data_IF_120460786024
#
_entry.id   IF_120460786024
#
_cell.length_a   1.000
_cell.length_b   1.000
_cell.length_c   1.000
_cell.angle_alpha   90.00
_cell.angle_beta   90.00
_cell.angle_gamma   90.00
#
_symmetry.space_group_name_H-M   'P 1'
#
loop_
_entity.id
_entity.type
_entity.pdbx_description
1 polymer ?
#
# COMPACT_ATOMS: atom_id res chain seq x y z
N UNK A 1 15.49 -6.75 8.48
CA UNK A 1 14.49 -5.60 8.92
C UNK A 1 13.37 -6.00 8.43
N UNK A 2 12.70 -6.16 9.16
CA UNK A 2 11.43 -7.33 8.45
C UNK A 2 10.53 -5.86 7.94
N UNK A 3 10.60 -5.78 6.93
CA UNK A 3 9.93 -4.28 5.88
C UNK A 3 8.65 -4.89 6.40
N UNK A 4 7.68 -4.34 7.29
CA UNK A 4 6.24 -4.08 7.06
C UNK A 4 5.72 -3.79 5.86
N UNK A 5 5.24 -4.68 5.14
CA UNK A 5 4.41 -3.93 3.59
C UNK A 5 3.09 -3.66 3.95
N UNK A 6 2.86 -2.39 3.44
CA UNK A 6 1.26 -1.98 3.42
C UNK A 6 0.78 -1.20 2.21
N UNK A 7 -0.11 -2.01 1.64
CA UNK A 7 -1.07 -1.60 0.67
C UNK A 7 -2.10 -0.35 0.85
N UNK A 8 -1.91 1.11 0.62
CA UNK A 8 -3.31 1.72 0.38
C UNK A 8 -3.62 1.82 -0.85
N UNK A 9 -5.35 1.80 -0.41
CA UNK A 9 -6.10 3.02 -1.53
C UNK A 9 -5.80 4.70 -1.53
N UNK A 10 -5.75 5.01 -2.57
CA UNK A 10 -5.82 6.45 -2.38
C UNK A 10 -6.93 7.12 -3.07
N UNK A 11 -7.38 8.60 -3.05
CA UNK A 11 -8.03 9.12 -3.97
C UNK A 11 -7.45 10.85 -4.08
N UNK A 12 -7.63 11.31 -4.96
CA UNK A 12 -7.07 12.73 -5.46
C UNK A 12 -8.10 13.51 -5.24
N UNK A 13 -8.13 14.81 -4.21
CA UNK A 13 -8.89 15.69 -4.43
C UNK A 13 -8.22 17.24 -4.41
N UNK A 14 -8.17 17.34 -5.71
CA UNK A 14 -7.87 18.55 -6.47
C UNK A 14 -6.05 18.21 -5.58
N UNK A 15 -5.69 19.07 -5.11
CA UNK A 15 -3.93 19.30 -4.64
C UNK A 15 -4.41 18.12 -2.85
N UNK A 16 -4.99 17.52 -3.31
CA UNK A 16 -4.82 16.43 -1.61
C UNK A 16 -5.36 15.36 -1.73
N UNK A 17 -3.81 14.31 -1.35
CA UNK A 17 -4.42 12.83 -1.51
C UNK A 17 -5.39 12.67 -0.23
N UNK A 18 -6.19 12.16 -0.62
CA UNK A 18 -6.82 10.99 0.91
C UNK A 18 -6.86 9.98 0.84
N UNK A 19 -6.24 9.16 1.94
CA UNK A 19 -6.67 7.80 1.95
C UNK A 19 -7.64 7.31 2.16
N UNK A 20 -7.84 6.20 1.73
CA UNK A 20 -9.60 5.52 1.68
C UNK A 20 -9.27 4.60 2.77
N UNK A 21 -8.45 3.91 2.69
CA UNK A 21 -8.17 2.37 3.37
C UNK A 21 -6.24 1.94 3.45
N UNK A 22 -6.07 1.92 4.12
CA UNK A 22 -4.66 1.19 4.28
C UNK A 22 -4.69 -0.60 5.27
N UNK A 23 -4.26 -1.73 4.20
CA UNK A 23 -4.35 -2.83 4.81
C UNK A 23 -2.97 -3.13 4.56
N UNK A 24 -2.41 -4.65 5.82
CA UNK A 24 -1.06 -5.15 6.01
C UNK A 24 -1.31 -6.00 4.34
N UNK A 25 -0.28 -6.01 3.67
CA UNK A 25 0.23 -6.51 2.69
C UNK A 25 0.39 -8.24 3.46
N UNK A 26 0.00 -9.06 2.00
CA UNK A 26 -0.26 -10.22 2.78
C UNK A 26 1.33 -10.54 1.16
N UNK A 27 2.45 -11.30 2.21
CA UNK A 27 3.57 -12.00 1.77
C UNK A 27 3.75 -12.82 0.32
N UNK A 28 2.85 -13.25 -0.11
CA UNK A 28 2.41 -12.93 -1.63
C UNK A 28 2.32 -11.95 -2.62
N UNK A 29 1.69 -10.80 -2.01
CA UNK A 29 1.76 -9.74 -3.55
C UNK A 29 3.44 -9.08 -2.98
N UNK A 30 3.94 -8.94 -2.05
CA UNK A 30 5.54 -8.64 -2.27
C UNK A 30 6.60 -9.22 -2.85
N UNK A 31 6.38 -10.73 -3.20
CA UNK A 31 7.16 -11.47 -3.71
C UNK A 31 7.06 -11.59 -4.82
N UNK A 32 5.66 -10.98 -5.45
CA UNK A 32 5.18 -10.09 -7.08
C UNK A 32 5.70 -9.27 -7.89
N UNK A 33 6.16 -8.42 -7.27
CA UNK A 33 6.29 -7.22 -7.04
C UNK A 33 7.30 -6.68 -6.98
N UNK A 34 8.06 -7.23 -6.04
CA UNK A 34 9.85 -6.64 -5.51
C UNK A 34 10.58 -7.89 -5.54
N UNK A 35 10.29 -9.17 -6.51
CA UNK A 35 11.02 -9.94 -6.94
C UNK A 35 11.78 -9.76 -8.45
#
# INVERSE_FOLDING_TARGET
MDQKHWSAVVTYRGDKIRIISVRRSRRQEVELYEG
#
